data_IF_835779886671
#
_entry.id   IF_835779886671
#
_cell.length_a   1.000
_cell.length_b   1.000
_cell.length_c   1.000
_cell.angle_alpha   90.00
_cell.angle_beta   90.00
_cell.angle_gamma   90.00
#
_symmetry.space_group_name_H-M   'P 1'
#
loop_
_entity.id
_entity.type
_entity.pdbx_description
1 polymer ?
#
# COMPACT_ATOMS: atom_id res chain seq x y z
N UNK A 1 -35.95 -49.15 -59.24
CA UNK A 1 -35.76 -48.90 -58.23
C UNK A 1 -35.06 -47.53 -58.33
N UNK A 2 -35.66 -46.52 -57.69
CA UNK A 2 -35.13 -45.03 -57.86
C UNK A 2 -34.14 -45.33 -56.73
N UNK A 3 -32.57 -44.32 -57.78
CA UNK A 3 -31.73 -44.11 -56.41
C UNK A 3 -32.32 -43.16 -55.38
N UNK A 4 -31.71 -43.34 -54.58
CA UNK A 4 -31.81 -42.89 -53.17
C UNK A 4 -30.98 -41.51 -52.79
N UNK A 5 -31.74 -40.41 -52.47
CA UNK A 5 -31.16 -38.85 -52.65
C UNK A 5 -29.64 -39.09 -51.65
N UNK A 6 -28.66 -38.86 -52.11
CA UNK A 6 -27.57 -38.94 -51.19
C UNK A 6 -27.40 -37.52 -50.88
N UNK A 7 -27.67 -37.11 -49.19
CA UNK A 7 -27.05 -35.20 -48.63
C UNK A 7 -25.99 -34.82 -49.28
N UNK A 8 -25.72 -33.87 -50.01
CA UNK A 8 -24.46 -33.38 -50.16
C UNK A 8 -24.43 -32.64 -48.90
N UNK A 9 -23.17 -32.60 -48.16
CA UNK A 9 -22.84 -31.54 -47.37
C UNK A 9 -22.29 -30.46 -48.00
N UNK A 10 -23.33 -29.56 -47.25
CA UNK A 10 -23.05 -28.23 -47.88
C UNK A 10 -22.07 -27.83 -47.19
N UNK A 11 -20.69 -27.69 -47.37
CA UNK A 11 -19.22 -26.81 -46.65
C UNK A 11 -19.87 -25.67 -45.52
N UNK A 12 -19.80 -25.88 -44.49
CA UNK A 12 -20.22 -24.98 -43.52
C UNK A 12 -18.77 -24.33 -43.51
N UNK A 13 -18.99 -23.00 -44.06
CA UNK A 13 -17.72 -22.21 -44.00
C UNK A 13 -17.90 -21.46 -43.06
N UNK A 14 -16.52 -22.16 -41.99
CA UNK A 14 -16.35 -21.69 -40.74
C UNK A 14 -15.36 -20.81 -40.69
N UNK A 15 -15.81 -19.23 -40.71
CA UNK A 15 -14.65 -18.42 -40.70
C UNK A 15 -13.70 -18.40 -39.18
N UNK A 16 -12.57 -18.85 -39.27
CA UNK A 16 -12.10 -18.88 -38.46
C UNK A 16 -12.33 -17.47 -37.09
N UNK A 17 -12.62 -17.75 -36.37
CA UNK A 17 -12.80 -16.06 -34.92
C UNK A 17 -11.59 -15.20 -35.61
N UNK A 18 -11.87 -14.09 -36.04
CA UNK A 18 -10.94 -13.33 -35.88
C UNK A 18 -10.92 -12.40 -34.52
N UNK A 19 -9.30 -12.73 -34.00
CA UNK A 19 -9.34 -11.89 -32.58
C UNK A 19 -9.18 -10.86 -32.71
N UNK A 20 -10.47 -10.01 -32.35
CA UNK A 20 -10.89 -8.79 -31.61
C UNK A 20 -9.75 -7.98 -30.72
N UNK A 21 -9.29 -7.18 -31.47
CA UNK A 21 -7.91 -6.64 -30.28
C UNK A 21 -8.94 -6.41 -29.24
N UNK A 22 -8.00 -6.46 -27.71
CA UNK A 22 -9.05 -6.37 -26.44
C UNK A 22 -7.79 -5.51 -25.53
N UNK A 23 -7.93 -4.61 -24.86
CA UNK A 23 -7.58 -3.55 -24.26
C UNK A 23 -7.27 -4.25 -22.44
N UNK A 24 -6.51 -4.51 -22.16
CA UNK A 24 -6.20 -4.30 -20.68
C UNK A 24 -6.01 -3.74 -20.23
N UNK A 25 -6.53 -3.57 -18.45
CA UNK A 25 -6.76 -2.01 -17.88
C UNK A 25 -6.81 -2.16 -16.60
N UNK A 26 -5.61 -1.86 -16.06
CA UNK A 26 -5.62 -2.44 -14.50
C UNK A 26 -5.95 -1.58 -13.34
N UNK A 27 -7.07 -1.79 -12.50
CA UNK A 27 -7.63 -0.78 -11.69
C UNK A 27 -6.82 -0.95 -9.89
N UNK A 28 -6.50 0.16 -9.67
CA UNK A 28 -5.65 0.03 -8.47
C UNK A 28 -6.73 1.12 -7.61
N UNK A 29 -7.53 1.22 -6.18
CA UNK A 29 -8.20 1.48 -5.14
C UNK A 29 -7.44 2.01 -3.78
N UNK A 30 -7.61 3.44 -3.34
CA UNK A 30 -7.41 3.69 -1.74
C UNK A 30 -8.58 4.15 -1.74
N UNK A 31 -8.90 3.85 -0.58
CA UNK A 31 -10.37 4.10 0.50
C UNK A 31 -9.16 5.90 1.06
N UNK A 32 -10.05 6.98 0.70
CA UNK A 32 -9.79 8.52 1.30
C UNK A 32 -10.25 8.77 2.57
N UNK A 33 -11.76 8.75 2.77
CA UNK A 33 -12.48 8.60 3.29
C UNK A 33 -14.09 7.82 3.32
N UNK A 34 -15.09 7.57 4.17
CA UNK A 34 -15.70 6.81 4.64
C UNK A 34 -16.37 6.64 3.48
N UNK A 35 -17.12 7.49 2.12
CA UNK A 35 -17.73 7.42 1.34
C UNK A 35 -16.67 7.80 0.05
N UNK A 36 -15.33 8.12 -0.22
CA UNK A 36 -14.55 8.39 -1.35
C UNK A 36 -13.05 7.79 -1.51
N UNK A 37 -13.52 7.39 -2.49
CA UNK A 37 -12.61 6.58 -3.38
C UNK A 37 -11.50 7.31 -4.13
N UNK A 38 -10.16 7.13 -4.19
CA UNK A 38 -9.13 7.29 -5.08
C UNK A 38 -9.02 6.44 -5.94
N UNK A 39 -8.52 6.49 -7.34
CA UNK A 39 -8.65 5.51 -8.00
C UNK A 39 -7.30 5.98 -8.82
N UNK A 40 -6.06 4.95 -9.49
CA UNK A 40 -5.51 4.70 -11.16
C UNK A 40 -6.03 3.78 -11.61
N UNK A 41 -5.87 3.76 -12.82
CA UNK A 41 -6.39 2.80 -13.66
C UNK A 41 -4.99 3.19 -15.35
N UNK A 42 -4.47 1.83 -15.55
CA UNK A 42 -3.36 1.71 -16.19
C UNK A 42 -3.90 0.89 -17.38
N UNK A 43 -3.60 0.95 -18.46
CA UNK A 43 -3.07 0.06 -19.90
C UNK A 43 -1.82 0.46 -20.46
N UNK A 44 -1.64 -0.31 -21.52
CA UNK A 44 -0.19 -0.43 -21.62
C UNK A 44 -0.38 1.02 -22.53
N UNK A 45 -1.19 1.72 -22.68
CA UNK A 45 -0.56 3.18 -23.75
C UNK A 45 -1.88 4.09 -22.92
N UNK A 46 -2.37 4.11 -22.04
CA UNK A 46 -3.26 5.12 -21.50
C UNK A 46 -3.39 4.94 -19.73
N UNK A 47 -3.43 6.40 -19.02
CA UNK A 47 -2.92 6.08 -17.95
C UNK A 47 -4.78 6.96 -17.48
N UNK A 48 -5.93 6.71 -16.22
CA UNK A 48 -6.94 7.28 -15.63
C UNK A 48 -6.06 7.41 -14.08
N UNK A 49 -7.10 8.55 -13.85
CA UNK A 49 -7.03 8.67 -12.38
C UNK A 49 -8.11 9.91 -11.82
N UNK A 50 -8.47 9.66 -10.40
CA UNK A 50 -9.41 10.01 -10.07
C UNK A 50 -10.08 9.89 -8.83
N UNK A 51 -11.36 10.37 -8.26
CA UNK A 51 -11.98 9.84 -7.15
C UNK A 51 -12.95 9.79 -7.16
N UNK A 52 -13.92 9.00 -6.75
CA UNK A 52 -15.21 8.74 -7.12
C UNK A 52 -15.73 8.22 -5.52
N UNK A 53 -16.85 8.63 -5.42
CA UNK A 53 -18.06 8.51 -4.36
C UNK A 53 -18.70 7.50 -4.50
N UNK A 54 -18.56 6.44 -3.61
CA UNK A 54 -19.23 5.19 -3.33
C UNK A 54 -18.83 4.60 -2.15
N UNK A 55 -20.15 3.65 -1.81
CA UNK A 55 -20.49 3.20 -0.57
C UNK A 55 -19.69 1.60 0.09
N UNK A 56 -19.29 1.45 -1.13
CA UNK A 56 -18.16 0.77 -0.86
C UNK A 56 -17.06 0.12 -2.30
N UNK A 57 -15.97 -0.56 -2.07
CA UNK A 57 -15.17 -0.74 -3.28
C UNK A 57 -15.49 -1.11 -4.16
N UNK A 58 -17.05 -2.52 -3.54
CA UNK A 58 -17.13 -3.13 -5.23
C UNK A 58 -18.11 -2.15 -6.10
N UNK A 59 -18.74 -0.95 -5.52
CA UNK A 59 -19.37 0.37 -6.26
C UNK A 59 -18.13 0.63 -7.18
N UNK A 60 -17.19 1.36 -5.95
CA UNK A 60 -16.29 1.81 -6.27
C UNK A 60 -15.75 1.25 -7.66
N UNK A 61 -15.39 0.00 -7.79
CA UNK A 61 -14.44 -0.20 -8.82
C UNK A 61 -15.78 -0.35 -10.27
N UNK A 62 -16.68 -0.60 -9.92
CA UNK A 62 -17.61 -0.17 -10.86
C UNK A 62 -18.08 1.26 -11.70
N UNK A 63 -17.75 2.17 -10.77
CA UNK A 63 -17.75 3.57 -10.98
C UNK A 63 -17.15 4.11 -12.01
N UNK A 64 -15.54 3.46 -12.08
CA UNK A 64 -14.01 3.63 -12.52
C UNK A 64 -14.03 2.71 -13.92
N UNK A 65 -14.70 1.48 -13.85
CA UNK A 65 -15.13 0.52 -15.04
C UNK A 65 -15.79 1.67 -16.36
N UNK A 66 -16.93 2.21 -15.36
CA UNK A 66 -17.84 3.01 -16.30
C UNK A 66 -17.22 4.04 -17.15
N UNK A 67 -16.41 5.24 -16.06
CA UNK A 67 -15.73 6.15 -16.40
C UNK A 67 -14.46 5.93 -17.81
N UNK A 68 -14.01 4.91 -16.95
CA UNK A 68 -12.99 4.28 -18.40
C UNK A 68 -13.30 3.80 -19.38
N UNK A 69 -14.15 3.41 -19.40
CA UNK A 69 -14.98 2.06 -20.46
C UNK A 69 -15.66 4.28 -21.45
N UNK A 70 -16.27 5.10 -20.67
CA UNK A 70 -16.73 5.62 -21.69
C UNK A 70 -15.59 7.01 -22.03
N UNK A 71 -13.97 6.96 -21.61
CA UNK A 71 -12.97 7.81 -22.07
C UNK A 71 -12.34 7.03 -23.26
N UNK A 72 -12.86 5.59 -23.37
CA UNK A 72 -12.24 4.76 -24.17
C UNK A 72 -13.14 4.37 -25.36
N UNK A 73 -14.17 5.21 -25.70
CA UNK A 73 -14.79 5.04 -26.66
C UNK A 73 -15.41 3.37 -27.01
N UNK A 74 -15.47 2.81 -26.07
CA UNK A 74 -16.50 1.72 -26.51
C UNK A 74 -15.48 0.30 -27.01
N UNK A 75 -14.46 0.66 -26.62
CA UNK A 75 -13.37 -0.22 -26.92
C UNK A 75 -13.99 -1.65 -26.21
N UNK A 76 -13.64 -3.15 -26.52
CA UNK A 76 -13.42 -4.57 -25.68
C UNK A 76 -11.94 -4.19 -24.72
N UNK A 77 -12.66 -4.06 -23.50
CA UNK A 77 -11.55 -3.82 -22.03
C UNK A 77 -12.09 -4.99 -21.15
N UNK A 78 -10.74 -5.91 -21.07
CA UNK A 78 -10.44 -6.34 -19.80
C UNK A 78 -10.27 -6.14 -18.94
N UNK A 79 -11.05 -4.91 -17.29
CA UNK A 79 -10.30 -4.92 -16.16
C UNK A 79 -9.81 -5.96 -15.26
N UNK A 80 -8.58 -5.94 -14.92
CA UNK A 80 -7.68 -6.12 -14.02
C UNK A 80 -8.08 -5.65 -12.42
N UNK A 81 -8.47 -6.49 -11.36
CA UNK A 81 -9.09 -5.56 -10.14
C UNK A 81 -8.69 -6.64 -9.52
N UNK A 82 -7.58 -5.84 -8.28
CA UNK A 82 -7.14 -6.31 -7.27
C UNK A 82 -8.32 -6.49 -5.92
N UNK A 83 -9.76 -6.42 -5.92
CA UNK A 83 -10.44 -6.93 -4.80
C UNK A 83 -10.47 -7.99 -3.98
N UNK A 84 -11.00 -8.38 -2.86
CA UNK A 84 -11.03 -9.43 -1.78
C UNK A 84 -11.70 -10.88 -2.71
N UNK A 85 -11.26 -12.10 -2.40
CA UNK A 85 -11.99 -12.95 -2.96
C UNK A 85 -13.07 -13.01 -2.21
N UNK A 86 -13.73 -12.47 -1.53
CA UNK A 86 -15.17 -12.13 -1.21
C UNK A 86 -16.05 -11.21 -1.49
N UNK A 87 -15.24 -10.57 -2.29
CA UNK A 87 -16.16 -9.64 -2.88
C UNK A 87 -17.26 -10.08 -3.84
N UNK A 88 -18.87 -8.92 -3.47
CA UNK A 88 -19.72 -9.25 -4.55
C UNK A 88 -19.32 -9.10 -5.93
N UNK A 89 -18.80 -8.22 -6.66
CA UNK A 89 -18.21 -8.19 -8.04
C UNK A 89 -17.74 -9.47 -8.35
N UNK A 90 -17.13 -10.23 -7.88
CA UNK A 90 -17.12 -11.96 -8.28
C UNK A 90 -18.05 -12.41 -8.71
N UNK A 91 -19.18 -12.61 -7.77
CA UNK A 91 -20.24 -13.35 -8.20
C UNK A 91 -21.31 -12.74 -9.14
N UNK A 92 -20.92 -11.22 -9.07
CA UNK A 92 -22.02 -10.05 -10.53
C UNK A 92 -20.54 -10.19 -11.85
N UNK A 93 -20.10 -10.75 -11.45
CA UNK A 93 -19.17 -10.60 -13.61
C UNK A 93 -19.70 -10.73 -14.84
N UNK A 94 -20.43 -12.00 -14.81
CA UNK A 94 -21.38 -12.11 -15.95
C UNK A 94 -22.11 -11.28 -16.23
N UNK A 95 -22.82 -10.71 -15.15
CA UNK A 95 -24.04 -9.86 -14.81
C UNK A 95 -23.34 -8.57 -15.56
N UNK A 96 -21.99 -7.71 -14.85
CA UNK A 96 -21.16 -6.73 -15.61
C UNK A 96 -21.35 -6.85 -16.91
N UNK A 97 -20.84 -8.08 -17.61
CA UNK A 97 -20.66 -8.33 -19.06
C UNK A 97 -21.97 -7.99 -19.90
N UNK A 98 -23.12 -8.57 -19.26
CA UNK A 98 -24.42 -8.59 -20.08
C UNK A 98 -25.04 -6.83 -19.57
N UNK A 99 -24.49 -5.82 -18.57
CA UNK A 99 -25.21 -4.84 -18.32
C UNK A 99 -23.89 -3.93 -19.07
N UNK A 100 -22.85 -3.94 -19.37
CA UNK A 100 -21.54 -3.15 -20.33
C UNK A 100 -20.85 -4.04 -21.08
N UNK A 101 -21.93 -4.17 -22.11
CA UNK A 101 -21.18 -5.31 -23.04
C UNK A 101 -19.91 -4.44 -23.64
N UNK A 102 -18.85 -6.22 -23.81
CA UNK A 102 -17.75 -5.70 -24.31
C UNK A 102 -16.93 -5.67 -23.40
N UNK A 103 -17.23 -5.58 -22.23
CA UNK A 103 -16.50 -5.27 -20.40
C UNK A 103 -16.40 -6.36 -19.87
N UNK A 104 -15.07 -6.84 -19.03
CA UNK A 104 -15.22 -8.33 -18.47
C UNK A 104 -14.18 -8.15 -17.16
N UNK A 105 -14.58 -8.45 -15.96
CA UNK A 105 -13.08 -8.12 -14.82
C UNK A 105 -12.66 -9.45 -14.75
N UNK A 106 -11.25 -9.49 -14.43
CA UNK A 106 -10.88 -10.16 -14.18
C UNK A 106 -9.74 -10.31 -12.64
N UNK A 107 -9.51 -11.71 -12.18
CA UNK A 107 -8.42 -11.69 -11.30
C UNK A 107 -6.86 -11.22 -11.89
N UNK A 108 -6.19 -10.27 -11.30
CA UNK A 108 -4.61 -10.14 -11.82
C UNK A 108 -4.31 -11.69 -11.85
N UNK A 109 -3.58 -12.43 -13.32
CA UNK A 109 -2.42 -13.37 -13.49
C UNK A 109 -1.01 -12.88 -13.05
N UNK A 110 -0.22 -13.53 -13.05
CA UNK A 110 1.44 -13.07 -13.06
C UNK A 110 1.67 -12.30 -14.08
N UNK A 111 1.33 -12.56 -15.37
CA UNK A 111 1.31 -11.63 -16.73
C UNK A 111 0.90 -10.63 -15.97
N UNK A 112 -0.31 -10.15 -15.53
CA UNK A 112 -0.49 -8.56 -15.45
C UNK A 112 0.41 -7.78 -14.51
N UNK A 113 1.67 -8.50 -14.04
CA UNK A 113 2.05 -8.20 -13.12
C UNK A 113 2.60 -6.46 -13.54
N UNK A 114 2.88 -5.99 -14.56
CA UNK A 114 3.59 -5.10 -15.04
C UNK A 114 2.13 -3.63 -15.11
N UNK A 115 1.24 -3.98 -15.21
CA UNK A 115 0.00 -3.00 -15.34
C UNK A 115 -0.16 -2.88 -13.84
N UNK A 116 -0.75 -3.64 -13.16
CA UNK A 116 -0.92 -3.77 -11.86
C UNK A 116 -0.38 -2.68 -10.93
N UNK A 117 1.22 -2.68 -11.34
CA UNK A 117 2.70 -2.20 -10.74
C UNK A 117 2.32 -0.37 -11.06
N UNK A 118 1.69 -0.52 -12.23
CA UNK A 118 1.75 1.11 -12.76
C UNK A 118 0.48 1.20 -12.55
N UNK A 119 -0.64 0.28 -12.54
CA UNK A 119 -1.91 1.16 -11.66
C UNK A 119 -1.48 1.67 -9.94
N UNK A 120 -0.87 0.64 -9.85
CA UNK A 120 -0.45 0.95 -7.78
C UNK A 120 0.45 2.50 -7.98
N UNK A 121 1.06 2.69 -8.66
CA UNK A 121 2.38 3.69 -8.86
C UNK A 121 1.47 4.74 -9.18
N UNK A 122 0.24 5.04 -10.32
CA UNK A 122 -0.18 6.20 -10.48
C UNK A 122 -1.13 6.53 -9.53
N UNK A 123 -1.39 5.66 -8.21
CA UNK A 123 -2.38 5.53 -7.44
C UNK A 123 -1.85 6.44 -5.98
N UNK A 124 -0.39 6.28 -6.36
CA UNK A 124 0.51 7.26 -4.86
C UNK A 124 0.81 8.23 -5.65
N UNK A 125 0.65 8.12 -6.90
CA UNK A 125 1.21 9.76 -7.67
C UNK A 125 0.00 10.48 -7.77
N UNK A 126 -0.87 10.24 -8.33
CA UNK A 126 -2.51 10.92 -8.13
C UNK A 126 -2.70 11.59 -6.28
N UNK A 127 -2.25 10.84 -5.46
CA UNK A 127 -2.20 11.59 -4.65
C UNK A 127 -1.97 13.31 -4.72
N UNK A 128 -2.57 14.41 -4.33
CA UNK A 128 -2.13 15.58 -4.54
C UNK A 128 -0.98 15.22 -2.87
N UNK A 129 0.42 15.20 -3.10
CA UNK A 129 1.27 15.50 -2.36
C UNK A 129 1.40 16.87 -2.19
N UNK A 130 1.35 16.81 -0.81
CA UNK A 130 1.59 18.37 -0.61
C UNK A 130 3.24 18.73 -0.84
N UNK A 131 2.94 19.98 -1.60
CA UNK A 131 4.06 20.26 -2.48
C UNK A 131 5.43 21.24 -1.81
N UNK A 132 5.31 20.12 -0.21
CA UNK A 132 6.86 20.66 0.64
C UNK A 132 6.74 19.49 1.29
N UNK A 133 8.34 19.87 2.18
CA UNK A 133 8.93 18.63 2.96
C UNK A 133 8.07 18.32 4.08
N UNK A 134 7.93 16.76 4.14
CA UNK A 134 7.21 16.19 5.00
C UNK A 134 8.01 16.00 6.47
N UNK A 135 7.62 16.85 7.21
CA UNK A 135 8.25 15.94 8.78
C UNK A 135 7.39 15.00 9.29
N UNK A 136 8.26 13.78 9.56
CA UNK A 136 8.06 12.05 9.83
C UNK A 136 9.00 11.83 10.94
N UNK A 137 7.92 11.69 12.25
CA UNK A 137 8.75 10.90 13.39
C UNK A 137 8.22 9.62 13.36
N UNK A 138 9.36 8.99 13.94
CA UNK A 138 9.06 7.30 14.03
C UNK A 138 9.54 6.72 15.37
N UNK A 139 9.20 5.46 16.12
CA UNK A 139 9.66 5.58 17.16
C UNK A 139 9.07 3.98 17.84
N UNK A 140 9.71 3.20 18.50
CA UNK A 140 10.12 1.48 18.68
C UNK A 140 9.45 1.75 20.16
N UNK A 141 8.31 0.91 20.00
CA UNK A 141 8.10 0.69 21.68
C UNK A 141 8.40 -1.18 21.99
N UNK A 142 8.82 -1.25 22.91
CA UNK A 142 9.52 -3.41 22.95
C UNK A 142 8.87 -3.42 24.68
N UNK A 143 8.18 -4.82 25.01
CA UNK A 143 7.07 -5.09 26.03
C UNK A 143 7.78 -6.57 25.97
N UNK A 144 8.51 -7.43 26.84
CA UNK A 144 8.69 -8.40 26.97
C UNK A 144 9.05 -9.13 25.56
N UNK A 145 8.26 -10.17 25.32
CA UNK A 145 8.47 -10.62 23.51
C UNK A 145 7.61 -9.82 23.05
N UNK A 146 7.02 -8.40 22.85
CA UNK A 146 6.45 -7.68 22.13
C UNK A 146 7.27 -6.56 21.45
N UNK A 147 7.08 -6.31 20.02
CA UNK A 147 7.50 -5.31 20.02
C UNK A 147 6.44 -4.19 19.39
N UNK A 148 6.13 -3.04 19.69
CA UNK A 148 5.24 -2.17 18.62
C UNK A 148 6.25 -1.00 17.72
N UNK A 149 5.69 -0.50 16.78
CA UNK A 149 6.54 0.51 16.09
C UNK A 149 5.14 1.63 15.64
N UNK A 150 5.68 2.85 15.51
CA UNK A 150 4.49 3.90 15.23
C UNK A 150 5.51 4.81 14.29
N UNK A 151 4.75 5.56 14.11
CA UNK A 151 5.32 6.86 12.73
C UNK A 151 4.54 8.09 12.61
N UNK A 152 4.24 9.20 12.25
CA UNK A 152 3.52 10.26 12.23
C UNK A 152 4.36 11.40 11.40
N UNK A 153 3.64 12.10 10.63
CA UNK A 153 3.74 12.73 9.77
C UNK A 153 3.43 14.29 10.17
N UNK A 154 3.95 15.34 9.82
CA UNK A 154 3.26 16.28 9.58
C UNK A 154 2.29 16.81 9.05
N UNK A 155 1.67 15.76 7.91
CA UNK A 155 0.19 16.10 7.33
C UNK A 155 -0.68 15.27 8.13
N UNK A 156 -0.50 14.72 8.85
CA UNK A 156 -1.47 13.48 9.69
C UNK A 156 -1.47 12.39 9.12
N UNK A 157 -0.98 11.78 8.25
CA UNK A 157 -0.44 10.55 7.82
C UNK A 157 0.39 9.59 8.70
N UNK A 158 -0.55 8.71 9.10
CA UNK A 158 0.13 7.73 10.21
C UNK A 158 0.46 6.05 9.86
N UNK A 159 0.95 5.30 10.84
CA UNK A 159 1.12 4.38 10.71
C UNK A 159 1.47 3.67 11.85
N UNK A 160 1.09 2.42 13.00
CA UNK A 160 0.85 1.74 13.54
C UNK A 160 1.37 0.11 13.17
N UNK A 161 1.67 -0.72 14.27
CA UNK A 161 2.14 -2.23 14.15
C UNK A 161 2.24 -2.69 15.21
N UNK A 162 1.82 -3.51 16.25
CA UNK A 162 2.17 -4.63 17.01
C UNK A 162 2.62 -5.89 16.37
N UNK A 163 3.58 -6.46 17.10
CA UNK A 163 3.62 -8.29 16.77
C UNK A 163 4.82 -8.72 17.97
N UNK A 164 4.49 -10.15 17.66
CA UNK A 164 5.27 -10.90 18.60
C UNK A 164 6.69 -11.05 17.98
N UNK A 165 7.95 -10.70 18.62
CA UNK A 165 8.86 -10.69 18.09
C UNK A 165 9.39 -11.86 18.45
N UNK A 166 10.70 -12.40 17.41
CA UNK A 166 11.52 -13.74 17.72
C UNK A 166 12.91 -13.22 17.78
N UNK A 167 13.84 -13.25 18.73
CA UNK A 167 15.42 -12.87 19.19
C UNK A 167 16.14 -14.03 18.16
N UNK A 168 15.06 -15.22 17.64
CA UNK A 168 16.46 -16.07 16.88
C UNK A 168 15.93 -15.41 15.63
N UNK A 169 15.32 -14.93 15.16
CA UNK A 169 15.05 -14.15 13.94
C UNK A 169 15.54 -12.32 13.24
N UNK A 170 15.54 -11.90 14.96
CA UNK A 170 15.89 -10.18 14.32
C UNK A 170 17.55 -10.28 15.74
N UNK A 171 17.74 -11.08 16.02
CA UNK A 171 18.69 -10.91 17.12
C UNK A 171 18.62 -10.31 18.40
N UNK A 172 19.63 -10.04 19.39
CA UNK A 172 19.05 -9.31 20.51
C UNK A 172 19.10 -8.01 20.52
N UNK A 173 19.19 -6.93 19.35
CA UNK A 173 19.61 -6.06 19.20
C UNK A 173 17.98 -5.49 18.78
N UNK A 174 16.86 -5.90 19.49
CA UNK A 174 15.11 -5.65 19.45
C UNK A 174 14.56 -4.16 19.23
N UNK A 175 15.09 -3.17 20.23
CA UNK A 175 14.40 -2.02 19.85
C UNK A 175 15.11 -1.69 19.19
N UNK A 176 16.51 -1.64 18.42
CA UNK A 176 16.91 -1.27 17.09
C UNK A 176 15.91 -1.36 16.21
N UNK A 177 15.87 -2.48 16.00
CA UNK A 177 14.63 -3.32 14.77
C UNK A 177 13.13 -2.64 14.77
N UNK A 178 13.00 -2.35 16.30
CA UNK A 178 11.67 -1.96 15.96
C UNK A 178 11.53 -0.60 15.89
N UNK A 179 12.97 0.51 16.28
CA UNK A 179 13.43 1.80 15.18
C UNK A 179 12.79 1.78 13.84
N UNK A 180 14.12 0.77 13.62
CA UNK A 180 13.81 0.80 12.02
C UNK A 180 12.99 0.02 11.49
N UNK A 181 11.93 -0.47 11.69
CA UNK A 181 10.81 -1.08 11.08
C UNK A 181 10.18 0.23 11.35
N UNK A 182 9.86 0.92 12.10
CA UNK A 182 9.29 2.30 12.52
C UNK A 182 9.53 3.27 11.23
N UNK A 183 11.17 3.43 11.04
CA UNK A 183 11.64 4.32 9.74
C UNK A 183 11.36 3.20 8.18
N UNK A 184 11.44 1.94 8.33
CA UNK A 184 10.96 1.49 6.89
C UNK A 184 9.32 1.69 6.83
N UNK A 185 8.86 1.70 7.51
CA UNK A 185 7.09 1.71 7.26
C UNK A 185 6.63 3.31 6.66
N UNK A 186 7.20 4.16 7.64
CA UNK A 186 7.29 5.68 6.89
C UNK A 186 7.64 5.95 5.57
N UNK A 187 9.01 5.48 5.30
CA UNK A 187 9.81 5.64 3.94
C UNK A 187 8.65 5.00 3.16
N UNK A 188 7.74 3.69 3.31
CA UNK A 188 7.49 2.49 2.48
C UNK A 188 6.00 3.41 1.86
N UNK A 189 5.69 3.93 2.97
CA UNK A 189 3.90 4.92 2.74
C UNK A 189 4.57 6.00 1.96
N UNK A 190 5.34 6.92 2.34
CA UNK A 190 5.79 8.37 1.79
C UNK A 190 6.50 8.11 0.80
N UNK A 191 6.69 7.32 0.12
CA UNK A 191 7.60 6.92 -0.90
C UNK A 191 7.80 7.94 -1.76
N UNK A 192 8.37 8.34 -2.80
CA UNK A 192 8.41 9.61 -3.71
C UNK A 192 8.11 11.01 -3.63
N UNK A 193 7.85 11.42 -1.91
CA UNK A 193 7.94 12.77 -1.21
C UNK A 193 9.30 12.64 -0.42
N UNK A 194 9.46 14.04 -0.97
CA UNK A 194 11.11 15.00 -0.19
C UNK A 194 9.96 14.38 1.53
N UNK A 195 11.07 13.80 2.43
CA UNK A 195 11.12 13.65 3.82
C UNK A 195 11.61 14.18 4.74
N UNK A 196 11.81 14.32 5.66
CA UNK A 196 12.47 14.18 6.79
C UNK A 196 12.22 13.60 8.17
N UNK A 197 12.80 12.89 8.41
CA UNK A 197 12.98 11.57 9.32
C UNK A 197 13.35 11.88 10.40
N UNK A 198 12.45 12.13 11.92
CA UNK A 198 12.89 12.41 12.58
C UNK A 198 12.98 10.79 13.87
N UNK A 199 14.19 10.92 14.74
CA UNK A 199 13.86 9.82 15.17
C UNK A 199 14.93 10.21 16.78
N UNK A 200 14.81 9.91 17.54
CA UNK A 200 15.72 9.44 18.95
C UNK A 200 16.10 8.50 19.28
N UNK A 201 16.29 8.05 18.49
CA UNK A 201 17.71 6.66 18.16
C UNK A 201 18.62 6.64 17.21
N UNK A 202 19.37 7.65 18.13
CA UNK A 202 20.97 7.44 17.39
C UNK A 202 21.46 6.35 16.71
N UNK A 203 21.27 5.18 17.24
CA UNK A 203 21.47 4.01 16.35
C UNK A 203 20.94 3.64 15.02
N UNK A 204 19.23 4.12 15.22
CA UNK A 204 18.77 3.61 14.23
C UNK A 204 19.04 4.73 12.84
N UNK A 205 19.25 6.02 13.13
CA UNK A 205 20.02 7.38 12.26
C UNK A 205 21.00 6.99 11.71
N UNK A 206 21.61 6.28 12.41
CA UNK A 206 23.43 6.31 12.35
C UNK A 206 23.11 4.79 11.19
N UNK A 207 22.30 3.94 11.10
CA UNK A 207 22.57 2.60 10.18
C UNK A 207 21.45 2.87 8.89
N UNK A 208 20.96 3.86 9.19
CA UNK A 208 19.57 4.70 7.61
C UNK A 208 20.77 5.51 7.12
N UNK A 209 22.03 6.27 7.70
CA UNK A 209 22.99 7.07 6.75
C UNK A 209 23.93 5.75 6.49
N UNK A 210 23.89 4.89 6.74
CA UNK A 210 25.17 3.83 6.23
C UNK A 210 24.03 3.14 4.97
N UNK A 211 22.87 2.52 5.05
CA UNK A 211 22.06 2.38 4.49
C UNK A 211 22.14 3.03 2.55
N UNK A 212 21.52 4.04 3.12
CA UNK A 212 22.01 5.63 1.93
C UNK A 212 23.00 6.13 1.40
N UNK A 213 24.13 5.29 2.26
CA UNK A 213 25.45 4.94 1.56
C UNK A 213 25.66 4.13 0.75
N UNK A 214 25.01 3.13 0.73
CA UNK A 214 24.72 1.71 -0.03
C UNK A 214 25.18 0.54 0.71
N UNK A 215 25.67 0.62 1.71
CA UNK A 215 26.35 -0.50 3.10
C UNK A 215 25.50 -1.51 3.05
N UNK A 216 25.37 -2.76 3.24
CA UNK A 216 24.77 -3.98 3.40
C UNK A 216 24.26 -3.92 4.84
N UNK A 217 24.58 -3.42 5.91
CA UNK A 217 24.60 -3.60 7.05
C UNK A 217 22.99 -3.64 7.97
N UNK A 218 23.58 -4.65 8.45
CA UNK A 218 21.93 -5.32 9.71
C UNK A 218 22.45 -4.90 10.89
N UNK A 219 21.29 -4.68 11.97
CA UNK A 219 21.50 -5.29 13.14
C UNK A 219 21.90 -6.64 13.73
N UNK A 220 23.09 -6.65 14.50
CA UNK A 220 23.44 -7.56 14.74
C UNK A 220 22.65 -9.06 15.12
N UNK A 221 22.85 -10.08 14.36
CA UNK A 221 22.20 -11.38 14.62
C UNK A 221 20.73 -11.16 13.71
N UNK A 222 20.53 -10.44 13.32
CA UNK A 222 19.23 -10.14 12.11
C UNK A 222 19.16 -10.82 11.03
N UNK A 223 18.17 -11.77 10.76
CA UNK A 223 18.11 -13.24 9.92
C UNK A 223 18.04 -12.44 8.50
N UNK A 224 19.15 -13.07 7.41
CA UNK A 224 18.49 -12.12 6.49
C UNK A 224 18.19 -13.21 5.52
N UNK A 225 17.87 -14.26 5.55
CA UNK A 225 17.18 -15.50 5.23
C UNK A 225 15.83 -15.22 6.03
N UNK A 226 14.83 -16.19 5.69
CA UNK A 226 13.74 -16.63 6.34
C UNK A 226 12.78 -18.03 5.16
N UNK A 227 12.92 -18.82 6.28
CA UNK A 227 12.55 -20.13 5.66
C UNK A 227 10.92 -19.97 4.73
N UNK A 228 10.15 -19.52 4.90
CA UNK A 228 9.23 -18.61 3.53
C UNK A 228 9.62 -17.97 2.45
N UNK A 229 11.02 -17.80 2.49
CA UNK A 229 11.61 -17.39 0.78
C UNK A 229 11.18 -16.00 0.85
N UNK A 230 10.60 -15.43 1.07
CA UNK A 230 10.52 -13.98 1.50
C UNK A 230 11.36 -12.93 1.95
N UNK A 231 11.56 -11.67 1.61
CA UNK A 231 12.65 -11.10 1.93
C UNK A 231 12.34 -10.60 3.21
N UNK A 232 13.63 -10.61 4.49
CA UNK A 232 12.96 -10.01 5.69
C UNK A 232 13.01 -8.49 5.74
N UNK A 233 11.88 -7.91 6.58
CA UNK A 233 11.69 -6.50 6.42
C UNK A 233 12.87 -5.78 6.51
N UNK A 234 13.67 -6.03 7.06
CA UNK A 234 14.58 -4.58 7.21
C UNK A 234 15.73 -4.71 5.86
N UNK A 235 15.81 -5.96 5.39
CA UNK A 235 16.38 -5.86 4.11
C UNK A 235 15.52 -5.46 2.99
N UNK A 236 13.85 -5.47 2.88
CA UNK A 236 13.28 -4.68 2.35
C UNK A 236 13.37 -3.07 2.49
N UNK A 237 13.18 -2.45 3.62
CA UNK A 237 13.84 -1.91 4.22
C UNK A 237 14.98 -0.91 4.00
N UNK A 238 15.93 -1.39 3.64
CA UNK A 238 17.65 -0.77 3.64
C UNK A 238 17.16 -0.73 1.81
N UNK A 239 16.90 -1.92 1.29
CA UNK A 239 16.98 -1.68 -0.64
C UNK A 239 15.71 -0.26 -0.47
N UNK A 240 14.94 -0.37 -0.23
CA UNK A 240 13.90 0.58 -0.67
C UNK A 240 14.65 2.13 0.09
N UNK A 241 15.61 2.64 1.42
CA UNK A 241 16.26 3.74 2.00
C UNK A 241 17.12 3.73 0.83
N UNK A 242 17.99 3.10 0.39
CA UNK A 242 18.81 3.74 -0.66
C UNK A 242 18.09 3.74 -2.03
N UNK A 243 17.62 3.27 -2.89
CA UNK A 243 16.52 3.91 -3.81
C UNK A 243 15.92 4.76 -3.65
N UNK A 244 15.30 5.72 -2.75
CA UNK A 244 14.56 6.79 -2.33
C UNK A 244 15.71 7.87 -1.44
N UNK A 245 16.92 7.10 -1.02
CA UNK A 245 18.01 8.52 -0.53
C UNK A 245 18.06 10.16 -0.81
N UNK A 246 18.02 9.99 -1.84
CA UNK A 246 18.07 11.34 -2.74
C UNK A 246 16.55 12.36 -1.78
N UNK A 247 15.55 11.97 -1.70
CA UNK A 247 14.39 12.34 -0.94
C UNK A 247 14.25 11.80 0.74
N UNK A 248 15.57 11.76 1.26
CA UNK A 248 15.02 11.35 2.44
C UNK A 248 15.96 11.97 3.85
N UNK A 249 15.74 12.60 4.20
CA UNK A 249 16.40 13.58 5.25
C UNK A 249 16.72 12.81 6.75
N UNK A 250 17.32 12.15 7.09
CA UNK A 250 17.42 11.29 8.51
C UNK A 250 17.82 12.61 9.32
N UNK A 251 17.06 13.14 10.41
CA UNK A 251 17.23 13.67 11.98
C UNK A 251 17.30 13.08 12.96
N UNK A 252 19.07 13.13 13.83
CA UNK A 252 18.28 12.88 15.10
C UNK A 252 17.44 13.81 15.77
N UNK A 253 16.58 13.68 16.93
CA UNK A 253 15.95 14.36 17.66
C UNK A 253 16.65 13.88 19.20
N UNK A 254 16.36 14.63 20.25
CA UNK A 254 16.46 14.25 21.46
C UNK A 254 15.03 13.64 22.22
N UNK A 255 15.18 12.66 22.26
CA UNK A 255 14.19 12.36 22.83
C UNK A 255 13.09 13.39 24.30
N UNK A 256 11.83 12.80 24.55
CA UNK A 256 11.53 13.60 25.60
C UNK A 256 11.36 14.85 25.75
N UNK A 257 11.58 15.76 25.02
CA UNK A 257 11.82 16.85 24.80
C UNK A 257 9.94 17.41 24.60
N UNK A 258 8.92 16.99 24.42
CA UNK A 258 8.05 17.63 23.85
C UNK A 258 7.77 18.06 22.20
N UNK A 259 8.35 17.35 21.89
CA UNK A 259 8.13 17.34 20.09
C UNK A 259 6.94 16.47 19.75
N UNK A 260 6.36 17.23 19.12
CA UNK A 260 4.80 16.80 18.67
C UNK A 260 4.74 15.78 18.04
N UNK A 261 5.24 15.57 17.15
CA UNK A 261 5.53 14.63 16.01
C UNK A 261 5.84 13.36 17.15
N UNK A 262 7.26 13.26 17.48
CA UNK A 262 8.46 12.40 18.35
C UNK A 262 7.09 11.95 19.24
N UNK A 263 6.56 12.79 20.03
CA UNK A 263 5.18 12.32 21.05
C UNK A 263 4.46 11.95 20.59
N UNK A 264 3.33 11.94 19.64
CA UNK A 264 2.80 10.89 18.65
C UNK A 264 3.84 9.57 18.41
N UNK A 265 4.20 9.73 17.82
CA UNK A 265 5.30 8.50 17.40
C UNK A 265 5.65 7.30 18.42
N UNK A 266 5.91 7.94 19.49
CA UNK A 266 5.86 6.77 20.95
C UNK A 266 4.08 6.41 21.44
N UNK A 267 3.70 7.55 21.35
CA UNK A 267 2.21 7.22 21.83
C UNK A 267 1.35 6.15 20.52
N UNK A 268 1.76 6.36 19.43
CA UNK A 268 1.58 5.02 18.54
C UNK A 268 1.89 4.03 18.68
N UNK A 269 3.53 3.78 18.62
CA UNK A 269 4.08 2.38 19.18
C UNK A 269 4.02 1.90 20.36
N UNK A 270 4.16 2.56 21.26
CA UNK A 270 2.93 2.10 22.60
C UNK A 270 1.75 1.48 23.04
N UNK A 271 0.75 2.27 21.93
CA UNK A 271 -0.57 1.70 21.88
C UNK A 271 -0.75 0.55 21.11
N UNK A 272 0.13 0.53 19.96
CA UNK A 272 0.41 -0.64 19.20
C UNK A 272 1.50 -2.35 19.84
N UNK A 273 2.05 -1.61 21.18
CA UNK A 273 2.68 -2.90 21.86
C UNK A 273 1.50 -3.07 22.62
N UNK A 274 1.43 -2.40 23.43
CA UNK A 274 0.48 -2.36 23.96
C UNK A 274 -1.22 -3.46 23.81
N UNK A 275 -1.80 -3.26 22.47
CA UNK A 275 -2.66 -3.78 22.16
C UNK A 275 -1.94 -5.00 21.53
N UNK A 276 -1.01 -5.20 21.13
CA UNK A 276 -0.89 -7.16 21.09
C UNK A 276 -0.32 -7.57 21.67
N UNK A 277 0.31 -7.06 23.02
CA UNK A 277 0.19 -7.89 24.53
C UNK A 277 -0.97 -8.13 25.32
N UNK A 278 -2.25 -7.74 24.57
CA UNK A 278 -3.74 -7.83 24.83
C UNK A 278 -3.65 -6.81 26.38
N UNK A 279 -2.79 -6.11 26.97
CA UNK A 279 -3.00 -5.30 28.06
C UNK A 279 -3.66 -3.92 27.83
N UNK A 280 -4.35 -3.21 26.80
CA UNK A 280 -5.25 -2.73 26.22
C UNK A 280 -6.61 -2.60 26.89
N UNK A 281 -6.88 -3.26 26.67
CA UNK A 281 -8.80 -3.84 26.85
C UNK A 281 -9.10 -2.89 25.76
N UNK A 282 -8.44 -2.77 24.57
CA UNK A 282 -9.17 -2.22 23.07
C UNK A 282 -9.66 -3.46 22.41
N UNK A 283 -10.88 -3.07 21.76
CA UNK A 283 -11.44 -3.71 20.63
C UNK A 283 -10.83 -2.85 19.55
N UNK A 284 -10.78 -3.82 18.28
CA UNK A 284 -10.27 -3.59 17.17
C UNK A 284 -10.77 -1.99 16.97
N UNK A 285 -12.00 -1.56 16.79
CA UNK A 285 -12.99 -0.64 16.58
C UNK A 285 -11.82 1.00 17.30
N UNK A 286 -12.07 0.45 18.94
CA UNK A 286 -11.55 1.33 19.72
C UNK A 286 -9.79 1.83 19.39
N UNK A 287 -8.95 0.76 19.14
CA UNK A 287 -7.81 0.39 18.87
C UNK A 287 -7.76 1.83 17.70
N UNK A 288 -8.23 1.95 16.37
CA UNK A 288 -8.49 2.19 15.39
C UNK A 288 -8.30 3.96 15.27
N UNK A 289 -9.69 4.02 16.15
CA UNK A 289 -10.20 5.38 16.95
C UNK A 289 -8.98 5.97 17.64
N UNK A 290 -8.25 5.22 18.71
CA UNK A 290 -7.09 6.24 19.51
C UNK A 290 -6.20 6.21 18.42
N UNK A 291 -5.42 5.46 17.67
CA UNK A 291 -4.61 5.80 16.74
C UNK A 291 -4.93 6.63 15.94
N UNK A 292 -5.91 7.04 15.45
CA UNK A 292 -6.90 8.66 15.12
C UNK A 292 -6.08 9.51 15.42
N UNK A 293 -7.08 9.86 16.77
CA UNK A 293 -7.59 10.92 17.80
C UNK A 293 -5.85 11.42 18.05
N UNK A 294 -4.66 10.14 18.45
CA UNK A 294 -3.55 10.55 18.63
C UNK A 294 -2.82 11.18 17.33
N UNK A 295 -3.24 10.69 16.22
CA UNK A 295 -2.28 11.30 15.46
C UNK A 295 -2.74 12.31 15.06
N UNK A 296 -3.99 13.05 14.84
CA UNK A 296 -4.68 14.25 14.68
C UNK A 296 -4.50 14.85 15.73
N UNK A 297 -4.18 14.84 16.85
CA UNK A 297 -3.66 15.84 18.06
C UNK A 297 -2.38 16.28 17.69
N UNK A 298 -1.41 15.51 17.24
CA UNK A 298 -0.41 15.91 18.03
C UNK A 298 0.09 16.30 16.16
N UNK A 299 0.00 16.34 15.55
CA UNK A 299 0.21 16.51 13.88
C UNK A 299 -0.52 18.38 13.80
N UNK A 300 -1.39 18.46 14.67
CA UNK A 300 -2.29 19.78 14.47
C UNK A 300 -1.24 20.33 15.28
N UNK A 301 -0.38 19.75 16.74
CA UNK A 301 -0.13 20.64 17.80
C UNK A 301 1.12 20.99 17.27
N UNK A 302 1.93 19.84 16.19
CA UNK A 302 3.29 20.07 15.56
C UNK A 302 3.04 21.48 13.95
N UNK A 303 1.95 21.54 13.26
CA UNK A 303 1.61 22.85 12.17
C UNK A 303 1.55 23.75 13.41
N UNK A 304 0.86 23.67 14.47
CA UNK A 304 0.51 25.31 15.55
C UNK A 304 2.14 25.57 15.70
N UNK A 305 3.05 24.85 16.33
CA UNK A 305 4.22 25.67 17.03
C UNK A 305 5.25 25.85 15.29
N UNK A 306 5.39 25.15 14.10
CA UNK A 306 5.65 25.63 13.04
C UNK A 306 5.34 26.51 12.23
N UNK A 307 4.13 27.26 12.09
CA UNK A 307 3.50 28.05 11.38
C UNK A 307 3.76 29.61 11.68
#
# INVERSE_FOLDING_TARGET
MAPKPVATARPIDIVAARPRPTRSVAIALAQHSKSRYRYSAASAEHRWAGSVKAESVDTAVLDVISRVREASGGERIRFVVQVPARSTLWALRDEIALLMPGVWIERPRLSDGELVRQACAGLREATPVPAGPVWVATDGSVRGRITGYGWLASTGEYGLQGLRHSTKLIGPKVVLVAELRAIGAAVQTLRGRDITVLSDSKFAIAMVKRWMAGEDVLPEGYAVYRESGKTPGLVRAQQMIYEDRDRITPVWVKGHRGEPLNEGADALARLASRYALGDSGLDGAEYHRRARDLAETFSREFTKQTA
#
